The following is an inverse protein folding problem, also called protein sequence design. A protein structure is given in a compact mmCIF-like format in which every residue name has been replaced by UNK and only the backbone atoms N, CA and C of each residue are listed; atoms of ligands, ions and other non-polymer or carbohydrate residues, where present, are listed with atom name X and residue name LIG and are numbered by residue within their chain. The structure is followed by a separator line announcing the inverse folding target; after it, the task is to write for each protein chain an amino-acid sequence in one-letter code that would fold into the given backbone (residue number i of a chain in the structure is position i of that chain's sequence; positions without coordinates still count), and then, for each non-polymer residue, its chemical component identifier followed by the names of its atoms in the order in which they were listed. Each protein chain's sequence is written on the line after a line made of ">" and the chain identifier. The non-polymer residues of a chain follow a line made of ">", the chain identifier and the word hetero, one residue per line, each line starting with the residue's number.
data_IF_141200913973
#
_entry.id   IF_141200913973
#
_cell.length_a   1.000
_cell.length_b   1.000
_cell.length_c   1.000
_cell.angle_alpha   90.00
_cell.angle_beta   90.00
_cell.angle_gamma   90.00
#
_symmetry.space_group_name_H-M   'P 1'
#
loop_
_entity.id
_entity.type
_entity.pdbx_description
1 polymer ?
#
# COMPACT_ATOMS: atom_id res chain seq x y z
N UNK A 1 21.69 -2.34 5.69
CA UNK A 1 20.04 -3.25 5.63
C UNK A 1 20.37 -3.78 4.16
N UNK A 2 20.19 -4.71 4.06
CA UNK A 2 20.50 -5.66 2.98
C UNK A 2 19.09 -5.20 2.01
N UNK A 3 18.94 -4.02 0.95
CA UNK A 3 17.86 -3.42 0.25
C UNK A 3 17.20 -4.91 -0.49
N UNK A 4 18.23 -5.83 -0.91
CA UNK A 4 17.89 -6.96 -1.74
C UNK A 4 17.03 -7.80 -1.42
N UNK A 5 17.13 -8.45 0.10
CA UNK A 5 16.77 -9.29 0.92
C UNK A 5 14.71 -8.39 1.53
N UNK A 6 15.33 -7.26 1.91
CA UNK A 6 14.29 -6.63 2.10
C UNK A 6 13.05 -6.09 1.08
N UNK A 7 13.57 -6.20 -0.72
CA UNK A 7 12.49 -6.28 -1.46
C UNK A 7 12.06 -7.64 -1.64
N UNK A 8 13.13 -8.47 -1.73
CA UNK A 8 12.54 -9.86 -1.71
C UNK A 8 11.17 -10.44 -0.78
N UNK A 9 11.67 -10.28 0.12
CA UNK A 9 11.05 -10.37 1.37
C UNK A 9 9.67 -9.65 1.16
N UNK A 10 9.52 -8.86 0.32
CA UNK A 10 7.95 -8.39 0.29
C UNK A 10 7.32 -9.38 -0.58
N UNK A 11 7.83 -9.76 -1.42
CA UNK A 11 7.13 -10.50 -2.38
C UNK A 11 6.75 -12.12 -1.98
N UNK A 12 7.57 -12.80 -1.04
CA UNK A 12 8.19 -13.74 -0.60
C UNK A 12 7.93 -14.13 0.78
N UNK A 13 7.43 -13.29 1.59
CA UNK A 13 7.25 -13.23 2.83
C UNK A 13 5.66 -13.14 3.03
N UNK A 14 4.88 -14.46 3.51
CA UNK A 14 3.67 -14.37 3.94
C UNK A 14 3.28 -14.13 5.18
N UNK A 15 2.41 -13.21 6.04
CA UNK A 15 2.30 -13.12 7.06
C UNK A 15 1.28 -14.10 7.57
N UNK A 16 1.75 -14.53 8.42
CA UNK A 16 1.03 -15.86 9.83
C UNK A 16 -0.54 -14.97 10.40
N UNK A 17 -1.25 -15.60 9.68
CA UNK A 17 -2.81 -15.25 10.37
C UNK A 17 -2.94 -15.37 11.52
N UNK A 18 -2.21 -16.50 12.39
CA UNK A 18 -2.26 -16.62 13.21
C UNK A 18 -1.27 -15.65 14.75
N UNK A 19 -0.79 -15.46 13.52
CA UNK A 19 0.34 -14.06 14.67
C UNK A 19 -0.33 -12.67 14.61
N UNK A 20 -0.93 -12.51 15.42
CA UNK A 20 -1.40 -10.86 15.99
C UNK A 20 -0.89 -9.76 15.43
N UNK A 21 0.37 -9.84 15.07
CA UNK A 21 1.93 -8.96 14.92
C UNK A 21 1.83 -8.68 14.04
N UNK A 22 1.56 -9.83 12.93
CA UNK A 22 1.31 -9.69 11.20
C UNK A 22 0.43 -9.86 10.71
N UNK A 23 -0.82 -9.16 11.13
CA UNK A 23 -2.08 -8.78 10.78
C UNK A 23 -2.00 -7.18 10.22
N UNK A 24 -3.24 -6.93 9.50
CA UNK A 24 -2.90 -5.37 9.29
C UNK A 24 -3.35 -4.71 10.32
N UNK A 25 -2.60 -3.68 11.02
CA UNK A 25 -2.72 -2.79 12.06
C UNK A 25 -2.95 -1.25 11.38
N UNK A 26 -4.35 -0.59 10.84
CA UNK A 26 -4.46 0.36 10.22
C UNK A 26 -5.26 1.31 11.19
N UNK A 27 -3.98 2.08 11.40
CA UNK A 27 -4.51 3.41 12.26
C UNK A 27 -4.74 4.76 12.17
N UNK A 28 -4.30 5.59 12.75
CA UNK A 28 -4.28 7.01 12.44
C UNK A 28 -3.25 7.79 11.31
N UNK A 29 -2.20 6.60 11.29
CA UNK A 29 -0.89 6.85 10.38
C UNK A 29 -1.27 5.62 9.10
N UNK A 30 -2.25 5.14 8.98
CA UNK A 30 -2.36 3.92 7.96
C UNK A 30 -1.50 2.42 8.89
N UNK A 31 -1.43 1.27 8.04
CA UNK A 31 -0.42 0.50 8.46
C UNK A 31 1.21 0.34 7.87
N UNK A 32 1.70 -0.04 8.70
CA UNK A 32 3.43 0.27 8.87
C UNK A 32 3.78 -1.17 9.27
N UNK A 33 5.29 -1.05 8.81
CA UNK A 33 5.88 -2.09 9.25
C UNK A 33 7.09 -2.66 8.30
N UNK A 34 7.37 -3.65 8.56
CA UNK A 34 8.80 -4.18 7.46
C UNK A 34 8.50 -6.05 6.80
N UNK A 35 9.00 -5.74 5.93
CA UNK A 35 8.67 -7.02 4.55
C UNK A 35 10.04 -8.37 6.00
N UNK A 36 10.96 -7.92 6.82
CA UNK A 36 11.93 -8.62 7.52
C UNK A 36 11.01 -8.93 8.38
N UNK A 37 10.19 -8.95 9.10
CA UNK A 37 9.53 -9.16 10.59
C UNK A 37 7.92 -9.78 9.86
N UNK A 38 7.81 -9.72 8.51
CA UNK A 38 6.61 -10.45 7.65
C UNK A 38 5.19 -9.35 8.50
N UNK A 39 5.13 -8.14 8.33
CA UNK A 39 4.76 -6.91 8.87
C UNK A 39 4.19 -5.92 8.06
N UNK A 40 4.96 -6.12 6.76
CA UNK A 40 4.26 -4.97 5.57
C UNK A 40 4.95 -6.21 4.21
N UNK A 41 4.53 -6.54 3.77
CA UNK A 41 4.66 -7.36 2.17
C UNK A 41 2.89 -7.41 1.39
N UNK A 42 3.31 -7.99 0.16
CA UNK A 42 2.67 -8.14 -1.04
C UNK A 42 1.22 -8.13 -0.32
N UNK A 43 1.08 -9.23 0.68
CA UNK A 43 -0.15 -9.81 0.99
C UNK A 43 -0.86 -8.12 1.94
N UNK A 44 -0.26 -7.36 2.69
CA UNK A 44 -0.76 -6.56 3.48
C UNK A 44 -1.35 -5.47 2.18
N UNK A 45 -0.38 -4.99 1.12
CA UNK A 45 -0.79 -4.24 0.45
C UNK A 45 -2.23 -4.28 -0.27
N UNK A 46 -1.98 -5.86 -0.79
CA UNK A 46 -3.34 -6.41 -1.60
C UNK A 46 -4.81 -6.50 -0.90
N UNK A 47 -4.72 -6.62 0.43
CA UNK A 47 -5.86 -6.82 1.14
C UNK A 47 -6.32 -5.29 1.87
N UNK A 48 -5.29 -4.38 1.85
CA UNK A 48 -5.09 -2.84 2.32
C UNK A 48 -5.97 -2.49 1.10
N UNK A 49 -5.40 -2.38 -0.28
CA UNK A 49 -5.89 -1.85 -1.24
C UNK A 49 -7.35 -2.09 -1.59
N UNK A 50 -8.18 -3.65 -1.74
CA UNK A 50 -8.64 -4.24 -2.21
C UNK A 50 -9.91 -3.65 -1.13
N UNK A 51 -9.44 -3.91 0.02
CA UNK A 51 -10.45 -3.08 1.16
C UNK A 51 -11.01 -1.59 1.03
N UNK A 52 -10.08 -0.92 0.50
CA UNK A 52 -10.11 0.79 -0.02
C UNK A 52 -10.81 0.69 -1.26
N UNK A 53 -10.91 -0.08 -2.16
CA UNK A 53 -11.79 0.07 -3.13
C UNK A 53 -12.72 -0.23 -3.58
N UNK A 54 -13.18 -1.71 -2.54
CA UNK A 54 -14.90 -1.60 -2.04
C UNK A 54 -15.12 -0.61 -1.29
N UNK A 55 -14.66 0.33 -0.15
CA UNK A 55 -15.54 0.83 0.64
C UNK A 55 -15.46 2.30 0.46
N UNK A 56 -14.73 3.04 -0.80
CA UNK A 56 -14.15 4.38 -1.00
C UNK A 56 -15.69 5.00 -1.06
N UNK A 57 -16.82 3.88 -2.14
CA UNK A 57 -17.76 4.53 -2.64
C UNK A 57 -18.76 4.84 -1.45
N UNK A 58 -18.83 3.98 -0.37
CA UNK A 58 -19.59 4.48 0.73
C UNK A 58 -19.02 5.32 1.60
N UNK A 59 -17.89 5.82 1.27
CA UNK A 59 -16.97 7.08 2.12
C UNK A 59 -17.04 8.59 1.28
N UNK A 60 -18.13 7.97 0.24
CA UNK A 60 -18.22 9.32 -0.78
C UNK A 60 -17.46 9.76 -1.94
N UNK A 61 -16.48 8.51 -1.63
CA UNK A 61 -15.42 9.13 -3.19
C UNK A 61 -15.55 8.10 -4.07
N UNK A 62 -16.20 8.88 -4.90
CA UNK A 62 -16.70 8.13 -6.26
C UNK A 62 -15.69 8.83 -7.55
N UNK A 63 -14.79 9.96 -6.93
CA UNK A 63 -14.30 10.25 -8.38
C UNK A 63 -12.39 9.30 -8.68
N UNK A 64 -11.65 10.26 -9.29
CA UNK A 64 -10.25 9.72 -8.80
C UNK A 64 -9.69 9.41 -7.95
N UNK A 65 -8.55 8.57 -7.81
CA UNK A 65 -7.95 8.89 -6.77
C UNK A 65 -6.60 8.60 -7.05
N UNK A 66 -5.67 9.78 -5.99
CA UNK A 66 -4.40 10.36 -6.01
C UNK A 66 -3.36 9.35 -5.36
N UNK A 67 -2.52 8.69 -5.86
CA UNK A 67 -1.70 7.73 -5.62
C UNK A 67 -0.52 8.06 -5.31
N UNK A 68 0.21 8.04 -4.55
CA UNK A 68 1.29 8.60 -4.50
C UNK A 68 2.38 8.05 -3.56
N UNK A 69 4.19 7.65 -3.25
CA UNK A 69 4.68 6.99 -2.80
C UNK A 69 5.85 8.17 -2.00
N UNK A 70 6.66 7.75 -1.02
CA UNK A 70 7.37 8.64 -0.88
C UNK A 70 9.21 7.86 -1.36
N UNK A 71 10.12 8.41 -0.89
CA UNK A 71 11.75 7.39 -0.47
C UNK A 71 12.00 5.98 0.12
N UNK A 72 10.95 5.93 0.94
CA UNK A 72 11.58 4.22 1.47
C UNK A 72 11.38 3.26 0.22
N UNK A 73 12.43 1.95 0.68
CA UNK A 73 12.37 1.26 -0.58
C UNK A 73 11.61 0.01 -0.51
N UNK A 74 10.20 0.03 0.43
CA UNK A 74 9.29 -0.44 0.86
C UNK A 74 7.98 0.17 -0.72
N UNK A 75 8.47 1.49 -0.61
CA UNK A 75 7.21 2.23 -1.49
C UNK A 75 6.98 1.95 -2.46
N UNK A 76 7.88 1.96 -3.49
CA UNK A 76 8.15 1.26 -4.60
C UNK A 76 7.27 0.02 -5.05
N UNK A 77 7.37 -1.36 -4.38
CA UNK A 77 6.62 -2.70 -4.83
C UNK A 77 5.21 -2.27 -4.28
N UNK A 78 5.24 -1.45 -2.90
CA UNK A 78 3.60 -0.92 -2.51
C UNK A 78 2.82 -0.44 -3.22
N UNK A 79 3.37 0.74 -3.73
CA UNK A 79 3.04 1.85 -5.10
C UNK A 79 2.57 0.68 -6.30
N UNK A 80 3.26 -0.07 -6.96
CA UNK A 80 3.01 -0.93 -7.93
C UNK A 80 1.74 -1.76 -7.40
N UNK A 81 1.84 -2.44 -6.52
CA UNK A 81 0.89 -3.40 -5.74
C UNK A 81 -0.64 -2.48 -6.26
N UNK A 82 -0.37 -1.72 -4.83
CA UNK A 82 -2.07 -0.85 -4.77
C UNK A 82 -2.52 -0.40 -6.58
N UNK A 83 -1.50 0.10 -7.36
CA UNK A 83 -2.11 0.44 -8.64
C UNK A 83 -2.55 -0.36 -9.30
N UNK A 84 -1.95 -2.16 -9.45
CA UNK A 84 -2.54 -3.20 -10.32
C UNK A 84 -3.62 -3.22 -9.58
N UNK A 85 -4.28 -2.75 -8.01
CA UNK A 85 -5.26 -3.33 -7.49
C UNK A 85 -6.50 -2.57 -7.97
N UNK A 86 -5.96 -1.09 -7.92
CA UNK A 86 -7.26 -0.40 -7.88
C UNK A 86 -7.42 -0.09 -9.37
N UNK A 87 -6.79 -0.48 -10.57
CA UNK A 87 -7.18 -0.55 -11.76
C UNK A 87 -7.48 -1.30 -12.12
N UNK A 88 -7.78 -2.95 -11.53
CA UNK A 88 -8.50 -3.68 -11.66
C UNK A 88 -9.49 -3.62 -11.28
N UNK A 89 -10.27 -2.69 -10.04
CA UNK A 89 -11.11 -2.36 -9.99
C UNK A 89 -11.98 -1.36 -10.56
N UNK A 90 -11.48 -0.66 -11.48
CA UNK A 90 -11.71 0.09 -12.64
C UNK A 90 -11.89 1.36 -12.11
N UNK A 91 -10.86 1.74 -10.96
CA UNK A 91 -10.48 3.19 -10.41
C UNK A 91 -9.92 4.21 -11.31
N UNK A 92 -9.81 5.34 -11.53
CA UNK A 92 -9.30 5.93 -12.23
C UNK A 92 -7.79 6.64 -11.68
N UNK A 93 -6.82 6.32 -11.92
CA UNK A 93 -5.74 6.44 -11.06
C UNK A 93 -5.52 7.82 -10.88
N UNK A 94 -4.42 8.83 -10.34
CA UNK A 94 -3.74 10.02 -10.73
C UNK A 94 -2.47 9.44 -10.44
N UNK A 95 -1.40 9.78 -11.01
CA UNK A 95 0.36 9.59 -10.41
C UNK A 95 1.18 10.61 -10.91
N UNK A 96 2.22 10.70 -9.89
CA UNK A 96 3.41 11.30 -10.35
C UNK A 96 3.98 10.76 -11.00
N UNK A 97 4.68 10.98 -11.62
CA UNK A 97 6.45 10.41 -11.43
C UNK A 97 7.52 10.74 -10.76
N UNK A 98 7.92 9.75 -10.50
CA UNK A 98 8.62 9.82 -8.65
C UNK A 98 8.00 9.71 -7.54
N UNK A 99 7.98 10.94 -6.55
CA UNK A 99 7.59 10.97 -5.07
C UNK A 99 7.21 12.14 -5.21
N UNK A 100 5.79 12.04 -4.18
CA UNK A 100 5.06 12.88 -4.33
C UNK A 100 5.20 13.02 -2.24
N UNK A 101 5.14 14.10 -1.91
CA UNK A 101 5.01 14.79 -0.60
C UNK A 101 3.68 14.43 -0.23
N UNK A 102 3.40 14.09 0.78
CA UNK A 102 1.91 13.82 1.69
C UNK A 102 0.90 15.44 1.69
N UNK A 103 1.84 16.61 2.05
CA UNK A 103 0.73 17.65 1.37
C UNK A 103 0.34 17.69 0.07
N UNK A 104 1.25 17.23 -0.80
CA UNK A 104 0.35 17.61 -2.24
C UNK A 104 -0.71 16.62 -2.68
N UNK A 105 -0.56 15.35 -2.33
CA UNK A 105 -2.10 14.81 -2.19
C UNK A 105 -3.37 15.00 -1.23
N UNK A 106 -2.84 16.17 -0.50
CA UNK A 106 -4.15 16.55 0.42
C UNK A 106 -4.44 17.62 -0.40
N UNK A 107 -3.87 18.58 -1.43
CA UNK A 107 -4.02 19.99 -2.31
C UNK A 107 -4.69 19.36 -3.20
N UNK A 108 -4.14 18.09 -3.90
CA UNK A 108 -4.86 17.68 -5.43
C UNK A 108 -6.43 17.01 -5.23
#
# INVERSE_FOLDING_TARGET
>A
MDLLRLLTLYYEERPDPQNPLQRVAFGTSGHRGTSLKGTFTEAHVLAITQAIAELRASFGATGPLFLAKDTHALSEPAWATALSVLVANGIEVRLEEGYTPTPLVSLA
#
